data_IF_060806638847
#
_entry.id   IF_060806638847
#
_cell.length_a   1.000
_cell.length_b   1.000
_cell.length_c   1.000
_cell.angle_alpha   90.00
_cell.angle_beta   90.00
_cell.angle_gamma   90.00
#
_symmetry.space_group_name_H-M   'P 1'
#
loop_
_entity.id
_entity.type
_entity.pdbx_description
1 polymer ?
#
# COMPACT_ATOMS: atom_id res chain seq x y z
N UNK A 1 29.92 -9.83 4.56
CA UNK A 1 29.01 -8.96 4.88
C UNK A 1 27.90 -9.05 3.55
N UNK A 2 26.82 -9.01 3.65
CA UNK A 2 25.93 -8.89 2.46
C UNK A 2 25.90 -8.09 1.62
N UNK A 3 25.93 -7.73 0.33
CA UNK A 3 26.75 -6.60 -0.66
C UNK A 3 25.29 -5.74 -0.50
N UNK A 4 24.91 -4.54 -0.82
CA UNK A 4 24.13 -3.45 -0.98
C UNK A 4 23.23 -3.52 -1.37
N UNK A 5 23.05 -4.36 -2.83
CA UNK A 5 22.00 -5.09 -3.50
C UNK A 5 21.08 -6.54 -2.39
N UNK A 6 21.68 -7.07 -1.67
CA UNK A 6 21.29 -8.40 -0.96
C UNK A 6 20.22 -7.70 0.27
N UNK A 7 21.32 -6.61 0.69
CA UNK A 7 20.42 -6.37 1.64
C UNK A 7 19.27 -5.29 1.54
N UNK A 8 19.07 -4.59 0.41
CA UNK A 8 18.18 -3.56 -0.28
C UNK A 8 16.87 -4.95 -0.90
N UNK A 9 17.24 -5.91 -1.17
CA UNK A 9 16.09 -7.22 -1.83
C UNK A 9 15.53 -7.86 -0.34
N UNK A 10 16.56 -7.81 0.70
CA UNK A 10 16.10 -8.64 2.19
C UNK A 10 14.88 -7.76 2.78
N UNK A 11 15.30 -6.42 2.70
CA UNK A 11 14.22 -5.38 3.35
C UNK A 11 13.25 -5.00 2.52
N UNK A 12 13.20 -5.19 1.21
CA UNK A 12 12.10 -5.29 0.62
C UNK A 12 11.42 -6.42 0.61
N UNK A 13 11.75 -7.69 0.83
CA UNK A 13 11.16 -8.62 1.34
C UNK A 13 10.53 -8.65 2.73
N UNK A 14 10.52 -8.08 3.53
CA UNK A 14 10.34 -7.94 4.71
C UNK A 14 9.05 -7.15 4.48
N UNK A 15 8.80 -6.28 3.75
CA UNK A 15 7.71 -5.56 3.53
C UNK A 15 6.82 -6.44 2.75
N UNK A 16 6.72 -7.67 1.98
CA UNK A 16 6.07 -8.28 1.33
C UNK A 16 4.65 -8.41 2.05
N UNK A 17 4.24 -8.90 3.17
CA UNK A 17 2.88 -9.14 3.72
C UNK A 17 2.04 -8.03 3.83
N UNK A 18 2.71 -6.44 3.92
CA UNK A 18 2.19 -5.19 3.85
C UNK A 18 1.88 -4.73 2.54
N UNK A 19 2.96 -5.25 1.49
CA UNK A 19 2.44 -5.37 -0.07
C UNK A 19 0.79 -6.04 -0.53
N UNK A 20 0.93 -7.29 0.52
CA UNK A 20 0.03 -7.67 -0.22
C UNK A 20 -1.79 -7.37 0.74
N UNK A 21 -1.35 -6.44 1.86
CA UNK A 21 -2.73 -5.50 2.10
C UNK A 21 -2.92 -5.03 1.72
N UNK A 22 -1.87 -3.87 0.68
CA UNK A 22 -2.21 -2.92 0.27
C UNK A 22 -3.08 -3.32 -1.34
N UNK A 23 -2.71 -4.51 -1.89
CA UNK A 23 -3.30 -4.93 -2.77
C UNK A 23 -4.79 -5.38 -2.77
N UNK A 24 -5.04 -5.63 -1.26
CA UNK A 24 -6.30 -6.67 -0.82
C UNK A 24 -7.34 -4.89 -0.28
N UNK A 25 -6.75 -3.63 -0.01
CA UNK A 25 -7.51 -2.75 -0.16
C UNK A 25 -7.44 -1.61 -1.04
N UNK A 26 -6.94 -2.13 -2.15
CA UNK A 26 -7.63 -1.40 -4.00
C UNK A 26 -8.59 -2.51 -4.41
N UNK A 27 -9.48 -2.62 -4.09
CA UNK A 27 -10.82 -3.26 -4.86
C UNK A 27 -10.37 -2.79 -6.55
N UNK A 28 -9.61 -3.90 -7.32
CA UNK A 28 -9.39 -3.99 -8.63
C UNK A 28 -10.93 -4.34 -9.43
N UNK A 29 -11.21 -3.33 -10.32
CA UNK A 29 -12.88 -3.45 -10.56
C UNK A 29 -12.65 -5.31 -11.76
N UNK A 30 -13.64 -5.68 -10.87
CA UNK A 30 -13.95 -7.43 -11.48
C UNK A 30 -15.35 -7.63 -11.23
N UNK A 31 -16.07 -8.49 -12.02
CA UNK A 31 -17.12 -8.88 -11.95
C UNK A 31 -18.27 -8.82 -10.69
N UNK A 32 -17.46 -9.06 -9.74
CA UNK A 32 -18.33 -8.86 -8.12
C UNK A 32 -18.58 -7.59 -7.61
N UNK A 33 -18.35 -6.38 -8.53
CA UNK A 33 -18.74 -5.09 -8.39
C UNK A 33 -19.99 -4.91 -8.97
N UNK A 34 -20.52 -6.05 -9.82
CA UNK A 34 -22.07 -5.94 -10.03
C UNK A 34 -22.90 -7.30 -9.03
N UNK A 35 -22.33 -7.58 -8.00
CA UNK A 35 -23.08 -8.73 -7.50
C UNK A 35 -23.97 -7.52 -6.65
N UNK A 36 -25.25 -7.85 -5.87
CA UNK A 36 -25.90 -7.36 -4.98
C UNK A 36 -25.80 -7.28 -3.66
N UNK A 37 -25.60 -6.54 -2.89
CA UNK A 37 -25.54 -6.19 -1.55
C UNK A 37 -26.69 -7.18 -0.44
N UNK A 38 -26.80 -8.42 -0.10
CA UNK A 38 -27.90 -9.22 0.31
C UNK A 38 -27.83 -9.64 1.65
N UNK A 39 -26.73 -8.95 2.76
CA UNK A 39 -26.16 -9.01 3.96
C UNK A 39 -26.01 -7.36 4.66
N UNK A 40 -26.59 -7.12 5.39
CA UNK A 40 -26.52 -5.96 6.23
C UNK A 40 -24.52 -5.57 6.24
N UNK A 41 -23.73 -6.81 6.83
CA UNK A 41 -22.16 -6.65 6.79
C UNK A 41 -21.78 -6.39 5.75
N UNK A 42 -22.19 -7.08 4.40
CA UNK A 42 -21.47 -6.49 3.44
C UNK A 42 -21.85 -5.50 2.90
N UNK A 43 -22.89 -5.04 3.32
CA UNK A 43 -23.45 -3.68 3.21
C UNK A 43 -22.68 -2.38 3.88
N UNK A 44 -22.36 -2.61 5.19
CA UNK A 44 -21.82 -1.99 6.02
C UNK A 44 -20.26 -1.96 5.24
N UNK A 45 -19.60 -3.18 5.76
CA UNK A 45 -17.91 -3.31 5.04
C UNK A 45 -18.60 -2.60 3.45
N UNK A 46 -18.88 -2.11 2.88
CA UNK A 46 -18.89 -1.93 1.68
C UNK A 46 -19.14 -0.13 1.16
N UNK A 47 -20.21 0.48 2.55
CA UNK A 47 -20.11 1.75 2.87
C UNK A 47 -18.74 2.26 3.34
N UNK A 48 -18.34 1.25 4.44
CA UNK A 48 -17.03 2.01 5.17
C UNK A 48 -15.84 2.01 4.68
N UNK A 49 -15.53 1.30 3.86
CA UNK A 49 -13.84 0.82 2.85
C UNK A 49 -13.56 2.11 2.39
N UNK A 50 -14.24 3.11 1.54
CA UNK A 50 -13.82 3.83 0.95
C UNK A 50 -13.79 5.50 1.57
N UNK A 51 -13.76 5.08 2.87
CA UNK A 51 -13.49 5.67 4.19
C UNK A 51 -12.16 5.15 4.55
N UNK A 52 -12.01 4.23 5.40
CA UNK A 52 -11.39 3.58 6.10
C UNK A 52 -9.92 3.08 5.20
N UNK A 53 -9.95 2.44 4.12
CA UNK A 53 -8.71 1.89 3.04
C UNK A 53 -7.87 2.84 3.05
N UNK A 54 -8.43 4.10 2.46
CA UNK A 54 -7.64 5.15 1.94
C UNK A 54 -6.70 5.73 3.02
N UNK A 55 -7.78 5.55 4.36
CA UNK A 55 -6.91 6.71 5.53
C UNK A 55 -6.06 5.70 6.01
N UNK A 56 -6.12 4.47 6.08
CA UNK A 56 -5.15 3.01 6.35
C UNK A 56 -3.75 3.68 5.49
N UNK A 57 -3.81 3.52 4.45
CA UNK A 57 -2.77 3.83 3.30
C UNK A 57 -1.93 4.93 3.50
N UNK A 58 -3.03 5.89 3.95
CA UNK A 58 -2.32 7.46 3.76
C UNK A 58 -1.75 7.52 4.59
N UNK A 59 -1.94 7.08 6.27
CA UNK A 59 -1.24 7.29 7.18
C UNK A 59 0.37 5.99 7.39
N UNK A 60 0.27 4.88 6.35
CA UNK A 60 1.29 4.14 6.16
C UNK A 60 2.31 5.32 5.09
N UNK A 61 1.80 5.49 4.02
CA UNK A 61 2.57 6.55 3.37
C UNK A 61 3.44 7.52 3.90
N UNK A 62 2.76 8.00 4.91
CA UNK A 62 3.15 9.55 5.61
C UNK A 62 4.81 8.57 6.90
N UNK A 63 3.85 7.25 7.38
CA UNK A 63 5.17 7.07 8.14
C UNK A 63 6.84 6.34 7.47
N UNK A 64 5.93 5.51 6.13
CA UNK A 64 7.29 5.44 5.52
C UNK A 64 8.07 6.82 5.15
N UNK A 65 7.40 7.76 4.70
CA UNK A 65 8.14 9.12 3.92
C UNK A 65 8.83 9.68 5.57
N UNK A 66 8.60 9.20 6.48
CA UNK A 66 9.21 9.99 7.99
C UNK A 66 10.23 9.40 7.97
N UNK A 67 10.50 7.95 7.93
CA UNK A 67 11.73 6.78 8.24
C UNK A 67 12.58 6.80 6.83
N UNK A 68 12.11 7.26 5.93
CA UNK A 68 13.08 7.31 4.62
C UNK A 68 13.57 8.36 4.85
N UNK A 69 13.19 9.42 5.37
CA UNK A 69 13.74 11.01 5.76
C UNK A 69 14.84 10.73 6.73
N UNK A 70 14.76 10.54 7.84
CA UNK A 70 15.80 9.49 8.72
C UNK A 70 16.78 9.47 8.40
N UNK A 71 16.38 8.14 7.84
CA UNK A 71 17.32 7.37 7.24
C UNK A 71 18.11 8.08 6.33
N UNK A 72 17.51 9.01 5.64
CA UNK A 72 18.43 10.15 4.30
C UNK A 72 19.28 10.78 4.88
N UNK A 73 18.79 10.95 6.15
CA UNK A 73 19.51 12.07 6.87
C UNK A 73 20.61 11.44 7.60
N UNK A 74 20.41 10.34 8.21
CA UNK A 74 21.43 9.15 8.83
C UNK A 74 22.49 8.91 7.71
N UNK A 75 22.43 8.98 6.46
CA UNK A 75 23.42 8.59 5.62
C UNK A 75 23.91 9.87 4.74
N UNK A 76 23.49 10.93 4.92
CA UNK A 76 23.79 12.20 5.00
C UNK A 76 25.29 12.33 6.09
N UNK A 77 24.83 12.08 6.88
CA UNK A 77 26.04 12.40 7.95
C UNK A 77 27.06 11.55 8.39
N UNK A 78 26.60 9.97 7.20
CA UNK A 78 27.94 9.04 7.73
C UNK A 78 28.42 9.07 6.09
N UNK A 79 28.00 9.89 5.19
CA UNK A 79 28.80 9.98 4.48
C UNK A 79 29.84 11.07 4.10
N UNK A 80 30.70 11.95 5.14
CA UNK A 80 31.74 12.60 5.23
C UNK A 80 32.53 11.82 6.23
N UNK A 81 31.92 11.33 7.41
CA UNK A 81 32.76 10.28 7.90
C UNK A 81 33.24 9.02 7.29
N UNK A 82 32.52 8.30 6.29
CA UNK A 82 32.99 7.40 5.59
C UNK A 82 34.18 7.84 4.50
N UNK A 83 34.56 9.12 3.74
CA UNK A 83 35.01 9.25 3.31
C UNK A 83 36.12 9.82 3.94
N UNK A 84 35.94 10.59 4.95
CA UNK A 84 37.43 10.89 5.98
C UNK A 84 38.20 9.48 6.51
N UNK A 85 37.52 8.69 6.83
CA UNK A 85 38.02 7.46 7.27
C UNK A 85 38.90 6.35 5.86
N UNK A 86 38.41 6.54 5.02
CA UNK A 86 38.66 5.76 3.74
C UNK A 86 40.35 6.51 3.32
N UNK A 87 40.07 7.68 3.69
CA UNK A 87 41.71 8.37 3.34
C UNK A 87 42.50 8.35 4.44
N UNK A 88 42.51 8.81 5.58
CA UNK A 88 42.83 8.75 6.57
C UNK A 88 43.34 7.78 7.33
N UNK A 89 42.64 6.97 7.77
CA UNK A 89 42.22 5.50 8.43
C UNK A 89 41.69 4.15 7.81
N UNK A 90 42.18 3.62 6.60
CA UNK A 90 41.82 2.98 5.64
C UNK A 90 41.52 1.38 5.97
N UNK A 91 42.42 0.96 7.07
CA UNK A 91 42.42 -0.24 7.46
C UNK A 91 42.04 -0.34 8.88
N UNK A 92 41.08 0.66 9.40
CA UNK A 92 40.63 0.50 10.97
C UNK A 92 39.05 -0.33 10.88
N UNK A 93 38.69 -0.68 11.89
CA UNK A 93 37.37 -1.20 12.26
C UNK A 93 36.45 -0.46 12.12
N UNK A 94 36.51 0.80 12.79
CA UNK A 94 35.53 2.24 12.68
C UNK A 94 35.41 2.61 10.89
N UNK A 95 36.28 2.37 10.39
CA UNK A 95 35.89 2.40 8.63
C UNK A 95 34.73 1.51 8.07
N UNK A 96 34.91 -0.21 8.93
CA UNK A 96 34.43 -0.87 8.07
C UNK A 96 32.78 -0.68 8.90
N UNK A 97 32.82 -0.44 10.16
CA UNK A 97 31.38 -0.21 10.38
C UNK A 97 30.60 1.12 9.76
N UNK A 98 31.45 2.41 10.12
CA UNK A 98 30.63 3.35 9.23
C UNK A 98 30.27 3.18 7.76
N UNK A 99 31.01 2.47 6.96
CA UNK A 99 30.59 1.63 5.74
C UNK A 99 29.64 1.29 5.64
N UNK A 100 29.60 0.40 6.47
CA UNK A 100 27.94 -0.85 6.80
C UNK A 100 26.86 0.10 7.33
N UNK A 101 27.50 1.06 8.24
CA UNK A 101 26.13 1.90 9.03
C UNK A 101 25.60 2.53 7.46
N UNK A 102 26.52 3.01 6.66
CA UNK A 102 26.31 4.24 5.32
C UNK A 102 25.31 3.07 4.61
N UNK A 103 26.16 2.12 4.65
CA UNK A 103 25.36 1.11 3.18
C UNK A 103 23.89 0.67 3.66
N UNK A 104 23.62 0.03 5.18
CA UNK A 104 22.39 -0.30 5.41
C UNK A 104 21.41 1.19 5.55
N UNK A 105 21.91 2.30 5.84
CA UNK A 105 20.89 3.52 6.01
C UNK A 105 20.50 4.01 4.75
N UNK A 106 21.59 3.68 3.85
CA UNK A 106 20.79 4.04 2.18
C UNK A 106 20.24 2.92 1.47
N UNK A 107 20.70 1.94 1.84
CA UNK A 107 19.72 0.58 1.20
C UNK A 107 18.24 0.53 1.66
N UNK A 108 17.95 0.91 3.09
CA UNK A 108 16.72 1.38 4.19
C UNK A 108 15.70 2.84 3.61
N UNK A 109 16.66 3.70 3.20
CA UNK A 109 16.30 4.93 2.64
C UNK A 109 15.61 4.56 1.31
N UNK A 110 16.52 4.07 0.35
CA UNK A 110 15.72 3.50 -0.85
C UNK A 110 14.59 2.45 -0.76
N UNK A 111 14.21 1.46 0.00
CA UNK A 111 13.54 0.84 0.56
C UNK A 111 11.90 1.52 0.39
N UNK A 112 12.11 2.34 1.50
CA UNK A 112 11.04 3.39 2.27
C UNK A 112 10.48 4.29 1.46
N UNK A 113 11.66 4.58 0.65
CA UNK A 113 10.99 5.66 -0.61
C UNK A 113 10.07 4.97 -1.63
N UNK A 114 10.83 3.57 -1.87
CA UNK A 114 9.94 2.33 -2.61
C UNK A 114 8.36 2.21 -2.05
N UNK A 115 8.57 1.91 -0.90
CA UNK A 115 7.72 1.14 -0.07
C UNK A 115 6.24 2.86 0.14
N UNK A 116 7.17 3.43 0.23
CA UNK A 116 6.02 5.31 0.24
C UNK A 116 5.39 5.04 -1.00
N UNK A 117 6.33 5.58 -1.94
CA UNK A 117 5.53 4.95 -3.31
C UNK A 117 4.39 4.08 -3.96
N UNK A 118 4.90 3.08 -3.64
CA UNK A 118 3.44 1.74 -3.48
C UNK A 118 2.63 2.27 -2.79
N UNK A 119 2.71 2.70 -1.11
CA UNK A 119 1.14 3.08 -0.51
C UNK A 119 0.40 4.82 -0.94
N UNK A 120 1.31 5.11 -1.46
CA UNK A 120 1.17 6.41 -2.47
C UNK A 120 -0.25 6.12 -3.56
N UNK A 121 0.54 5.19 -4.19
CA UNK A 121 -0.36 5.03 -5.46
C UNK A 121 -1.51 3.93 -5.16
N UNK A 122 -1.47 3.00 -4.31
CA UNK A 122 -2.61 2.59 -3.65
C UNK A 122 -3.04 2.85 -2.97
N UNK A 123 -2.89 4.31 -2.06
CA UNK A 123 -3.97 5.40 -1.69
C UNK A 123 -4.68 6.10 -2.65
N UNK A 124 -4.03 6.49 -3.63
CA UNK A 124 -4.72 7.26 -5.12
C UNK A 124 -5.85 6.09 -5.61
N UNK A 125 -5.38 5.02 -6.28
CA UNK A 125 -6.69 3.88 -6.56
C UNK A 125 -7.28 3.41 -5.61
N UNK A 126 -7.34 3.07 -4.49
CA UNK A 126 -8.22 3.28 -3.23
C UNK A 126 -9.39 4.17 -3.40
N UNK A 127 -9.17 5.61 -3.24
CA UNK A 127 -9.98 6.95 -3.35
C UNK A 127 -10.69 6.78 -4.43
N UNK A 128 -10.16 6.40 -5.48
CA UNK A 128 -11.22 6.10 -7.02
C UNK A 128 -11.96 4.95 -6.90
N UNK A 129 -11.20 3.43 -6.77
CA UNK A 129 -12.10 2.56 -6.97
C UNK A 129 -13.31 1.90 -5.68
N UNK A 130 -12.53 2.32 -4.48
CA UNK A 130 -13.65 2.23 -3.18
C UNK A 130 -15.25 2.50 -3.46
N UNK A 131 -15.03 4.24 -3.90
CA UNK A 131 -16.57 4.39 -3.79
C UNK A 131 -17.02 4.00 -5.37
N UNK A 132 -16.63 3.86 -6.27
CA UNK A 132 -17.17 3.19 -7.09
C UNK A 132 -17.61 1.91 -7.00
N UNK A 133 -16.47 1.02 -6.72
CA UNK A 133 -17.35 -0.33 -5.92
C UNK A 133 -18.79 -0.45 -5.24
N UNK A 134 -18.73 1.10 -4.19
CA UNK A 134 -20.00 0.90 -3.78
C UNK A 134 -20.86 1.33 -4.40
N UNK A 135 -21.23 2.20 -5.60
CA UNK A 135 -21.82 3.31 -6.38
C UNK A 135 -22.70 1.58 -7.48
N UNK A 136 -21.49 1.20 -7.95
CA UNK A 136 -21.86 -0.34 -8.67
C UNK A 136 -22.72 -0.91 -7.34
N UNK A 137 -22.17 -1.60 -6.78
CA UNK A 137 -22.94 -2.86 -5.73
C UNK A 137 -24.40 -2.10 -5.35
N UNK A 138 -24.36 -0.83 -5.26
CA UNK A 138 -25.71 0.06 -4.46
C UNK A 138 -26.52 -0.29 -6.01
N UNK A 139 -25.82 0.47 -6.71
CA UNK A 139 -27.35 0.35 -8.31
C UNK A 139 -27.44 -1.45 -8.49
N UNK A 140 -26.78 -2.69 -8.58
CA UNK A 140 -26.99 -3.73 -8.23
C UNK A 140 -28.31 -4.06 -7.45
N UNK A 141 -27.76 -3.78 -6.26
CA UNK A 141 -28.57 -4.34 -5.20
C UNK A 141 -30.45 -3.15 -5.51
N UNK A 142 -30.44 -2.24 -6.13
CA UNK A 142 -31.45 -1.35 -6.57
C UNK A 142 -32.32 -2.66 -7.42
N UNK A 143 -31.58 -2.80 -8.52
CA UNK A 143 -32.10 -3.45 -9.86
C UNK A 143 -32.40 -4.89 -9.13
N UNK A 144 -31.81 -5.43 -8.30
CA UNK A 144 -32.03 -6.68 -7.82
C UNK A 144 -33.51 -6.84 -7.31
N UNK A 145 -33.60 -5.61 -6.38
CA UNK A 145 -34.79 -5.52 -5.76
C UNK A 145 -36.04 -5.09 -6.55
N UNK A 146 -35.79 -4.31 -7.65
CA UNK A 146 -36.87 -3.89 -8.74
C UNK A 146 -37.38 -5.24 -9.14
N UNK A 147 -36.02 -6.01 -9.66
CA UNK A 147 -36.48 -7.35 -10.49
C UNK A 147 -37.63 -8.36 -9.19
N UNK A 148 -37.20 -8.45 -8.07
CA UNK A 148 -37.79 -8.99 -6.60
C UNK A 148 -39.24 -8.74 -7.04
N UNK A 149 -39.31 -7.74 -6.78
CA UNK A 149 -40.76 -6.68 -6.17
C UNK A 149 -41.30 -7.00 -7.82
N UNK A 150 -41.19 -6.67 -9.01
CA UNK A 150 -41.63 -7.40 -10.41
C UNK A 150 -42.24 -8.74 -10.87
N UNK A 151 -41.23 -9.31 -10.64
CA UNK A 151 -41.07 -11.12 -9.85
C UNK A 151 -42.61 -11.41 -9.66
N UNK A 152 -42.21 -10.81 -8.40
CA UNK A 152 -43.81 -10.86 -7.32
C UNK A 152 -45.10 -10.40 -7.65
N UNK A 153 -45.07 -9.09 -8.45
CA UNK A 153 -46.13 -8.24 -8.34
C UNK A 153 -46.96 -8.82 -10.05
N UNK A 154 -45.79 -9.14 -10.78
CA UNK A 154 -46.18 -9.39 -11.89
C UNK A 154 -45.43 -10.33 -12.93
N UNK A 155 -44.76 -11.34 -12.45
CA UNK A 155 -44.10 -12.37 -12.93
C UNK A 155 -42.95 -12.40 -14.21
N UNK A 156 -42.63 -10.77 -14.30
CA UNK A 156 -41.78 -10.57 -14.81
C UNK A 156 -40.11 -9.85 -14.42
N UNK A 157 -39.07 -10.27 -14.85
CA UNK A 157 -37.65 -9.69 -14.74
C UNK A 157 -37.49 -8.70 -15.64
N UNK A 158 -37.22 -6.90 -15.31
CA UNK A 158 -36.84 -6.22 -16.05
C UNK A 158 -36.07 -6.27 -16.31
N UNK A 159 -34.25 -6.61 -15.77
CA UNK A 159 -32.82 -6.78 -16.19
C UNK A 159 -32.30 -7.56 -15.60
N UNK A 160 -31.35 -8.00 -16.43
CA UNK A 160 -30.21 -9.43 -16.26
C UNK A 160 -29.25 -8.73 -15.20
N UNK A 161 -28.74 -9.02 -14.25
CA UNK A 161 -27.51 -8.64 -13.85
C UNK A 161 -26.40 -9.35 -13.80
#
# INVERSE_FOLDING_TARGET
MPGFFSTVNSRWQDYSALREKYADAVPVPQASYFKPLRSIDAAATCVIRPIEKPLYLAFNTLGFLIKAILDLALSIILAPCALVLTVFAPNSDVKRETNAAFGLAAASTLVDLGMTAVALFSTVMALFFNPLNLVTRTAATLVDGINSATESCCGLTIARL
#
